data_IF_863353324676
#
_entry.id   IF_863353324676
#
_cell.length_a   1.000
_cell.length_b   1.000
_cell.length_c   1.000
_cell.angle_alpha   90.00
_cell.angle_beta   90.00
_cell.angle_gamma   90.00
#
_symmetry.space_group_name_H-M   'P 1'
#
loop_
_entity.id
_entity.type
_entity.pdbx_description
1 polymer ?
#
# COMPACT_ATOMS: atom_id res chain seq x y z
N UNK A 1 -15.46 15.28 50.07
CA UNK A 1 -15.59 15.22 49.20
C UNK A 1 -13.88 14.64 48.59
N UNK A 2 -14.15 13.20 47.90
CA UNK A 2 -13.10 13.04 47.43
C UNK A 2 -12.54 12.63 46.42
N UNK A 3 -11.71 12.99 45.88
CA UNK A 3 -11.14 13.19 44.76
C UNK A 3 -10.58 12.17 44.10
N UNK A 4 -11.15 11.59 42.90
CA UNK A 4 -10.33 10.29 42.17
C UNK A 4 -9.43 10.47 41.48
N UNK A 5 -8.64 10.33 41.43
CA UNK A 5 -7.57 9.36 40.45
C UNK A 5 -7.56 8.57 38.66
N UNK A 6 -8.08 9.21 38.24
CA UNK A 6 -8.45 8.70 36.75
C UNK A 6 -6.98 8.36 36.78
N UNK A 7 -6.82 6.75 37.16
CA UNK A 7 -5.29 6.26 36.34
C UNK A 7 -5.28 5.57 35.16
N UNK A 8 -5.11 6.47 33.66
CA UNK A 8 -5.70 5.65 32.50
C UNK A 8 -4.64 4.47 32.51
N UNK A 9 -5.25 3.28 32.76
CA UNK A 9 -4.60 2.08 32.34
C UNK A 9 -4.32 1.94 30.42
N UNK A 10 -3.76 2.65 29.69
CA UNK A 10 -2.87 2.36 28.88
C UNK A 10 -2.56 0.96 28.92
N UNK A 11 -3.20 0.02 28.21
CA UNK A 11 -2.77 -1.63 28.17
C UNK A 11 -1.61 -1.25 26.45
N UNK A 12 -0.94 -2.11 26.51
CA UNK A 12 0.07 -2.06 25.31
C UNK A 12 -0.78 -2.73 24.48
N UNK A 13 -0.96 -2.26 22.95
CA UNK A 13 -1.67 -2.77 21.68
C UNK A 13 -0.56 -3.95 21.88
N UNK A 14 -0.75 -5.34 21.91
CA UNK A 14 0.08 -5.96 21.09
C UNK A 14 -0.57 -6.37 19.82
N UNK A 15 -0.01 -5.59 18.47
CA UNK A 15 -0.06 -6.04 17.26
C UNK A 15 0.76 -6.61 16.92
N UNK A 16 -0.20 -7.61 16.93
CA UNK A 16 0.45 -9.38 15.99
C UNK A 16 0.22 -8.64 14.72
N UNK A 17 1.33 -8.08 13.60
CA UNK A 17 1.47 -7.81 12.49
C UNK A 17 1.50 -9.17 11.99
N UNK A 18 0.66 -10.13 11.35
CA UNK A 18 0.74 -11.06 11.03
C UNK A 18 -0.19 -11.81 10.75
N UNK A 19 -1.33 -11.48 9.62
CA UNK A 19 -2.02 -12.48 9.29
C UNK A 19 -2.14 -12.86 7.32
N UNK A 20 -1.84 -13.58 6.99
CA UNK A 20 -2.36 -14.36 6.02
C UNK A 20 -3.80 -14.74 6.02
N UNK A 21 -4.17 -14.24 4.86
CA UNK A 21 -5.25 -14.37 3.92
C UNK A 21 -6.68 -13.41 4.57
N UNK A 22 -7.56 -12.63 3.27
CA UNK A 22 -8.74 -12.47 3.34
C UNK A 22 -9.14 -11.05 4.58
N UNK A 23 -8.10 -9.85 4.56
CA UNK A 23 -8.70 -9.03 5.12
C UNK A 23 -9.26 -8.38 4.03
N UNK A 24 -10.59 -7.68 4.22
CA UNK A 24 -11.56 -6.72 3.87
C UNK A 24 -10.70 -5.78 4.95
N UNK A 25 -9.78 -5.75 4.90
CA UNK A 25 -8.82 -4.58 6.29
C UNK A 25 -8.91 -3.49 5.30
N UNK A 26 -9.27 -2.60 5.63
CA UNK A 26 -9.05 -0.67 5.82
C UNK A 26 -7.98 -1.09 4.31
N UNK A 27 -8.49 -0.78 3.25
CA UNK A 27 -7.94 -1.06 2.13
C UNK A 27 -5.94 0.10 2.19
N UNK A 28 -5.35 -0.17 2.52
CA UNK A 28 -4.06 0.44 2.51
C UNK A 28 -4.01 1.68 1.66
N UNK A 29 -4.29 3.23 1.60
CA UNK A 29 -4.35 3.99 0.59
C UNK A 29 -2.51 4.19 -0.09
N UNK A 30 -2.66 3.63 -1.31
CA UNK A 30 -1.43 3.21 -2.17
C UNK A 30 -0.75 4.56 -2.38
N UNK A 31 0.23 5.29 -2.15
CA UNK A 31 0.96 6.58 -2.36
C UNK A 31 2.44 6.45 -3.96
N UNK A 32 2.36 7.38 -4.05
CA UNK A 32 3.85 7.57 -4.91
C UNK A 32 4.72 7.06 -4.49
N UNK A 33 4.96 7.47 -2.96
CA UNK A 33 6.10 6.85 -1.92
C UNK A 33 5.86 5.65 -1.71
N UNK A 34 5.22 4.62 -2.16
CA UNK A 34 4.91 2.94 -1.95
C UNK A 34 5.39 2.72 -3.49
N UNK A 35 5.04 2.93 -4.61
CA UNK A 35 5.91 3.03 -5.79
C UNK A 35 7.15 2.85 -5.93
N UNK A 36 7.67 4.20 -5.44
CA UNK A 36 8.76 4.73 -5.41
C UNK A 36 9.74 3.76 -4.35
N UNK A 37 9.43 3.11 -3.39
CA UNK A 37 10.06 2.06 -2.31
C UNK A 37 9.78 1.41 -2.85
N UNK A 38 9.18 0.31 -4.24
CA UNK A 38 9.29 -0.65 -4.82
C UNK A 38 10.17 -0.43 -5.79
N UNK A 39 10.43 0.42 -6.83
CA UNK A 39 11.07 0.58 -7.59
C UNK A 39 12.59 0.75 -7.33
N UNK A 40 13.01 1.39 -5.91
CA UNK A 40 14.05 1.46 -5.30
C UNK A 40 14.63 0.25 -4.58
N UNK A 41 13.78 -0.47 -4.14
CA UNK A 41 13.81 -1.53 -3.43
C UNK A 41 14.99 -2.26 -3.99
N UNK A 42 15.44 -3.22 -3.34
CA UNK A 42 16.75 -4.29 -3.52
C UNK A 42 16.57 -5.59 -3.80
N UNK A 43 15.34 -5.69 -4.09
CA UNK A 43 14.94 -7.21 -4.96
C UNK A 43 14.95 -7.08 -5.95
N UNK A 44 15.21 -8.34 -6.97
CA UNK A 44 15.28 -8.85 -8.05
C UNK A 44 14.28 -7.61 -9.26
N UNK A 45 14.67 -7.42 -10.17
CA UNK A 45 13.71 -6.56 -11.48
C UNK A 45 12.30 -7.43 -11.43
N UNK A 46 12.42 -8.69 -11.53
CA UNK A 46 11.18 -9.61 -12.07
C UNK A 46 10.37 -9.12 -10.64
N UNK A 47 10.28 -9.58 -9.83
CA UNK A 47 9.96 -9.39 -8.52
C UNK A 47 9.32 -7.64 -7.89
N UNK A 48 9.84 -7.14 -8.96
CA UNK A 48 9.75 -5.44 -7.99
C UNK A 48 8.31 -5.53 -9.28
N UNK A 49 8.88 -5.62 -10.54
CA UNK A 49 7.69 -5.84 -12.17
C UNK A 49 6.30 -6.38 -11.35
N UNK A 50 6.44 -7.60 -10.74
CA UNK A 50 5.31 -8.41 -10.09
C UNK A 50 4.44 -7.64 -9.07
N UNK A 51 5.73 -7.20 -8.60
CA UNK A 51 4.84 -5.80 -6.95
C UNK A 51 3.88 -5.03 -7.69
N UNK A 52 4.55 -4.16 -8.57
CA UNK A 52 4.04 -2.89 -9.80
C UNK A 52 3.21 -3.65 -10.24
N UNK A 53 2.58 -4.47 -11.05
CA UNK A 53 1.72 -5.31 -11.37
C UNK A 53 0.46 -5.43 -10.93
N UNK A 54 0.84 -5.76 -9.69
CA UNK A 54 -0.32 -6.09 -8.46
C UNK A 54 -0.99 -4.60 -7.96
N UNK A 55 0.22 -3.72 -7.67
CA UNK A 55 -0.37 -2.60 -7.00
C UNK A 55 -1.30 -1.63 -8.29
N UNK A 56 -0.84 -1.91 -9.54
CA UNK A 56 -1.93 -1.49 -10.54
C UNK A 56 -2.81 -2.07 -10.96
N UNK A 57 -3.29 -3.55 -11.05
CA UNK A 57 -4.61 -4.17 -10.65
C UNK A 57 -5.43 -3.89 -10.19
N UNK A 58 -5.20 -3.39 -8.57
CA UNK A 58 -5.50 -2.92 -7.39
C UNK A 58 -6.18 -1.63 -7.67
N UNK A 59 -5.51 -0.92 -8.13
CA UNK A 59 -6.07 0.26 -8.21
C UNK A 59 -7.06 0.79 -9.59
N UNK A 60 -6.64 0.22 -10.47
CA UNK A 60 -7.93 -0.55 -11.39
C UNK A 60 -9.23 -0.97 -11.17
N UNK A 61 -9.06 -1.87 -10.33
CA UNK A 61 -10.06 -2.15 -9.58
C UNK A 61 -10.70 -1.21 -8.60
N UNK A 62 -10.08 -0.54 -7.86
CA UNK A 62 -10.72 0.64 -7.36
C UNK A 62 -11.56 1.74 -8.13
N UNK A 63 -10.54 1.97 -9.10
CA UNK A 63 -11.29 3.46 -9.96
C UNK A 63 -12.18 2.43 -10.38
N UNK A 64 -12.89 1.26 -10.99
CA UNK A 64 -13.97 1.15 -11.35
C UNK A 64 -14.99 0.74 -10.08
N UNK A 65 -14.97 1.35 -8.89
CA UNK A 65 -15.54 0.86 -7.93
C UNK A 65 -16.08 2.13 -7.55
N UNK A 66 -15.57 3.25 -7.49
CA UNK A 66 -16.37 4.15 -6.46
C UNK A 66 -15.53 5.73 -7.18
N UNK A 67 -14.26 5.39 -7.70
CA UNK A 67 -13.69 6.71 -7.71
C UNK A 67 -12.98 7.40 -8.91
N UNK A 68 -13.53 6.84 -9.57
CA UNK A 68 -13.61 7.15 -11.01
C UNK A 68 -12.04 7.51 -12.00
N UNK A 69 -11.63 8.98 -12.52
CA UNK A 69 -10.08 8.62 -12.83
C UNK A 69 -9.21 9.17 -11.87
N UNK A 70 -9.92 9.28 -10.87
CA UNK A 70 -8.99 9.73 -9.66
C UNK A 70 -7.59 9.32 -9.36
N UNK A 71 -7.66 8.03 -9.72
CA UNK A 71 -6.39 7.09 -9.11
C UNK A 71 -5.81 6.98 -10.62
N UNK A 72 -5.82 7.54 -11.64
CA UNK A 72 -5.43 7.62 -12.44
C UNK A 72 -3.97 7.99 -12.66
N UNK A 73 -3.37 8.78 -11.99
CA UNK A 73 -2.32 9.79 -12.03
C UNK A 73 -1.71 8.47 -11.51
N UNK A 74 -2.14 8.17 -9.99
CA UNK A 74 -1.08 6.71 -9.35
C UNK A 74 -0.19 5.68 -10.84
N UNK A 75 -1.87 5.36 -11.61
CA UNK A 75 -1.73 4.29 -12.55
C UNK A 75 -0.77 5.05 -13.44
N UNK A 76 -0.46 5.91 -13.66
CA UNK A 76 0.51 6.32 -14.80
C UNK A 76 1.97 6.33 -14.45
N UNK A 77 2.15 6.59 -12.73
CA UNK A 77 2.94 6.27 -11.68
C UNK A 77 3.68 5.02 -12.01
N UNK A 78 2.62 4.21 -11.80
CA UNK A 78 3.09 2.68 -11.80
C UNK A 78 3.85 2.44 -13.35
N UNK A 79 2.70 2.73 -14.41
CA UNK A 79 3.43 2.47 -15.42
C UNK A 79 4.73 2.97 -16.25
N UNK A 80 4.84 3.83 -14.97
CA UNK A 80 6.21 4.61 -15.96
C UNK A 80 7.33 3.83 -15.07
N UNK A 81 7.34 3.22 -13.92
CA UNK A 81 7.85 2.88 -12.90
C UNK A 81 8.19 1.91 -13.74
N UNK A 82 6.92 1.05 -14.20
CA UNK A 82 7.04 -0.43 -15.06
C UNK A 82 7.92 -0.45 -16.31
N UNK A 83 7.62 0.73 -17.43
CA UNK A 83 8.48 0.79 -18.20
C UNK A 83 10.16 1.06 -18.18
N UNK A 84 10.76 1.80 -16.25
CA UNK A 84 11.79 2.22 -16.33
C UNK A 84 12.12 0.85 -16.28
N UNK A 85 11.78 -0.11 -15.09
CA UNK A 85 12.57 -1.23 -15.16
C UNK A 85 12.66 -2.47 -16.26
N UNK A 86 11.66 -2.01 -17.12
CA UNK A 86 11.67 -2.87 -18.07
C UNK A 86 12.50 -2.47 -19.63
N UNK A 87 13.18 -1.71 -19.53
CA UNK A 87 14.53 -1.19 -19.91
C UNK A 87 15.86 -1.91 -19.65
N UNK A 88 15.75 -2.25 -18.15
CA UNK A 88 17.13 -2.21 -17.48
C UNK A 88 17.37 -4.26 -17.51
N UNK A 89 16.52 -4.80 -18.36
CA UNK A 89 16.43 -6.47 -18.62
C UNK A 89 17.05 -7.08 -20.02
#
# INVERSE_FOLDING_TARGET
MPVEKNSSFIDPVDVQIGGDADTDGIAQTLTADDIDAVLMSPRPVDQRLETLKSMRSELEARSHADFGNDMAPLIEEIDSAIAQLSTRI
#
